data_IF_032635711787
#
_entry.id   IF_032635711787
#
_cell.length_a   1.000
_cell.length_b   1.000
_cell.length_c   1.000
_cell.angle_alpha   90.00
_cell.angle_beta   90.00
_cell.angle_gamma   90.00
#
_symmetry.space_group_name_H-M   'P 1'
#
loop_
_entity.id
_entity.type
_entity.pdbx_description
1 polymer ?
#
# COMPACT_ATOMS: atom_id res chain seq x y z
N UNK A 1 -16.48 32.93 -14.78
CA UNK A 1 -15.76 32.59 -14.56
C UNK A 1 -15.65 30.80 -14.13
N UNK A 2 -15.51 29.89 -15.47
CA UNK A 2 -15.04 28.35 -15.16
C UNK A 2 -14.30 28.28 -14.95
N UNK A 3 -13.85 27.96 -13.41
CA UNK A 3 -13.02 27.29 -12.70
C UNK A 3 -12.83 25.83 -13.48
N UNK A 4 -12.11 25.63 -14.67
CA UNK A 4 -11.84 24.25 -15.68
C UNK A 4 -11.40 23.43 -14.29
N UNK A 5 -12.34 22.34 -14.00
CA UNK A 5 -11.89 21.21 -13.24
C UNK A 5 -10.64 21.01 -13.38
N UNK A 6 -10.47 20.82 -12.21
CA UNK A 6 -8.93 20.62 -11.56
C UNK A 6 -9.13 19.05 -12.27
N UNK A 7 -8.22 18.70 -13.17
CA UNK A 7 -7.95 16.93 -13.17
C UNK A 7 -7.75 16.60 -11.90
N UNK A 8 -8.61 15.83 -11.30
CA UNK A 8 -8.63 14.68 -10.09
C UNK A 8 -7.57 13.91 -10.38
N UNK A 9 -6.78 14.41 -9.16
CA UNK A 9 -5.57 13.65 -9.12
C UNK A 9 -5.77 12.13 -8.36
N UNK A 10 -5.58 10.86 -8.86
CA UNK A 10 -5.77 9.51 -7.97
C UNK A 10 -4.30 9.49 -7.95
N UNK A 11 -3.91 8.46 -6.22
CA UNK A 11 -2.64 7.75 -6.32
C UNK A 11 -3.13 6.60 -6.04
N UNK A 12 -1.74 5.72 -6.86
CA UNK A 12 -2.02 3.98 -6.45
C UNK A 12 -0.47 3.93 -5.82
N UNK A 13 -0.78 3.40 -4.67
CA UNK A 13 0.02 2.60 -3.70
C UNK A 13 0.34 1.36 -3.83
N UNK A 14 1.58 0.44 -4.59
CA UNK A 14 1.38 -0.93 -4.42
C UNK A 14 2.87 -1.11 -3.76
N UNK A 15 2.70 -2.26 -2.58
CA UNK A 15 3.72 -2.49 -1.93
C UNK A 15 4.27 -3.57 -2.44
N UNK A 16 5.79 -3.47 -2.09
CA UNK A 16 6.34 -4.58 -2.16
C UNK A 16 6.35 -5.09 -1.06
N UNK A 17 6.12 -7.03 -1.29
CA UNK A 17 6.10 -8.06 -0.21
C UNK A 17 7.23 -7.93 0.36
N UNK A 18 7.97 -7.25 0.73
CA UNK A 18 9.08 -7.39 2.21
C UNK A 18 8.68 -6.68 2.97
N UNK A 19 9.68 -7.57 4.53
CA UNK A 19 9.01 -6.83 5.65
C UNK A 19 9.04 -5.41 6.30
N UNK A 20 8.45 -5.20 6.83
CA UNK A 20 7.92 -3.96 6.88
C UNK A 20 7.46 -2.52 5.88
N UNK A 21 7.63 -3.31 4.67
CA UNK A 21 7.12 -1.90 3.44
C UNK A 21 5.95 -1.77 3.95
N UNK A 22 4.83 -2.92 3.92
CA UNK A 22 3.68 -3.09 3.58
C UNK A 22 3.06 -2.05 4.82
N UNK A 23 3.04 -1.48 5.98
CA UNK A 23 2.83 -0.62 6.98
C UNK A 23 3.54 0.51 6.46
N UNK A 24 4.98 1.12 5.95
CA UNK A 24 4.87 2.23 5.67
C UNK A 24 4.51 2.84 4.68
N UNK A 25 4.19 2.32 3.59
CA UNK A 25 2.99 2.47 2.90
C UNK A 25 1.79 2.56 2.96
N UNK A 26 1.16 2.33 3.41
CA UNK A 26 -0.34 2.30 4.23
C UNK A 26 -0.28 3.46 5.09
N UNK A 27 1.02 3.92 6.10
CA UNK A 27 0.62 4.88 6.26
C UNK A 27 1.05 5.88 6.05
N UNK A 28 1.78 6.11 4.74
CA UNK A 28 2.05 7.27 3.22
C UNK A 28 0.50 7.40 3.13
N UNK A 29 0.14 6.37 2.48
CA UNK A 29 -1.80 6.28 2.47
C UNK A 29 -2.47 7.45 2.70
N UNK A 30 -2.43 6.96 4.16
CA UNK A 30 -3.24 7.62 5.16
C UNK A 30 -3.34 8.90 5.00
N UNK A 31 -1.74 9.24 5.04
CA UNK A 31 -1.17 11.26 4.77
C UNK A 31 -1.79 11.29 3.84
N UNK A 32 -1.41 10.74 2.37
CA UNK A 32 -1.75 11.34 1.52
C UNK A 32 -3.47 11.80 1.31
N UNK A 33 -4.30 10.18 1.62
CA UNK A 33 -5.52 10.62 2.04
C UNK A 33 -6.89 11.49 2.69
N UNK A 34 -5.38 11.94 4.27
CA UNK A 34 -6.14 13.35 4.82
C UNK A 34 -5.85 14.04 4.01
N UNK A 35 -5.13 14.48 3.11
CA UNK A 35 -4.64 15.71 2.08
C UNK A 35 -6.40 15.44 0.83
N UNK A 36 -6.63 14.80 0.94
CA UNK A 36 -8.19 15.21 -0.21
C UNK A 36 -7.66 14.75 -0.99
N UNK A 37 -6.63 13.77 -1.48
CA UNK A 37 -6.68 12.61 -2.49
C UNK A 37 -6.95 11.33 -2.39
N UNK A 38 -7.55 11.21 -4.20
CA UNK A 38 -7.90 9.41 -3.64
C UNK A 38 -7.11 8.35 -3.89
N UNK A 39 -6.66 7.50 -3.24
CA UNK A 39 -5.96 6.32 -2.96
C UNK A 39 -6.40 5.38 -3.32
N UNK A 40 -5.76 4.78 -4.08
CA UNK A 40 -5.68 3.28 -4.39
C UNK A 40 -4.34 2.62 -3.87
N UNK A 41 -4.73 1.51 -2.89
CA UNK A 41 -4.00 0.86 -2.45
C UNK A 41 -4.33 -1.07 -2.86
N UNK A 42 -3.05 -1.43 -3.38
CA UNK A 42 -3.75 -2.46 -4.39
C UNK A 42 -2.23 -3.63 -4.05
N UNK A 43 -2.48 -4.65 -3.35
CA UNK A 43 -1.63 -5.43 -2.77
C UNK A 43 -2.20 -6.81 -2.73
N UNK A 44 -1.34 -8.13 -2.22
CA UNK A 44 -2.31 -9.74 -2.37
C UNK A 44 -3.03 -9.44 -1.45
N UNK A 45 -4.06 -10.44 -1.10
CA UNK A 45 -5.05 -10.55 -0.52
C UNK A 45 -4.79 -10.57 1.06
N UNK A 46 -3.53 -11.14 1.30
CA UNK A 46 -3.37 -11.54 2.90
C UNK A 46 -2.61 -9.81 3.31
N UNK A 47 -2.06 -9.22 2.24
CA UNK A 47 -1.77 -7.95 2.82
C UNK A 47 -2.29 -6.96 2.83
N UNK A 48 -3.25 -6.74 1.86
CA UNK A 48 -4.52 -5.84 2.19
C UNK A 48 -5.68 -6.01 3.20
N UNK A 49 -5.40 -7.38 3.73
CA UNK A 49 -6.73 -7.81 4.81
C UNK A 49 -5.30 -7.52 6.54
N UNK A 50 -4.16 -7.49 6.22
CA UNK A 50 -3.35 -6.85 7.31
C UNK A 50 -3.49 -5.56 7.14
N UNK A 51 -3.29 -4.66 6.03
CA UNK A 51 -3.29 -2.91 5.68
C UNK A 51 -4.62 -2.43 6.41
N UNK A 52 -5.88 -3.40 6.10
CA UNK A 52 -7.01 -3.21 6.46
C UNK A 52 -7.27 -3.28 8.34
N UNK A 53 -6.44 -3.83 8.53
CA UNK A 53 -6.46 -4.02 10.44
C UNK A 53 -5.88 -2.98 10.79
N UNK A 54 -5.18 -1.89 10.31
CA UNK A 54 -4.35 -0.59 10.55
C UNK A 54 -4.90 0.09 10.44
N UNK A 55 -6.38 0.47 10.05
CA UNK A 55 -7.03 1.67 9.77
C UNK A 55 -7.57 2.27 11.39
N UNK A 56 -7.64 1.94 11.88
CA UNK A 56 -7.96 1.80 13.23
C UNK A 56 -7.28 3.38 13.72
N UNK A 57 -8.06 4.05 14.11
CA UNK A 57 -7.82 5.53 15.06
C UNK A 57 -7.99 6.39 13.79
N UNK A 58 -8.18 6.57 12.54
CA UNK A 58 -8.01 7.82 11.63
C UNK A 58 -9.51 8.25 11.09
N UNK A 59 -9.63 9.46 10.76
CA UNK A 59 -10.57 10.13 10.03
C UNK A 59 -11.63 9.34 9.75
N UNK A 60 -12.93 9.08 9.27
CA UNK A 60 -13.80 8.10 8.95
C UNK A 60 -13.51 9.28 7.06
N UNK A 61 -13.82 10.22 6.60
CA UNK A 61 -13.57 10.84 5.51
C UNK A 61 -11.76 10.21 4.78
N UNK A 62 -11.23 10.28 5.72
CA UNK A 62 -9.80 9.72 5.31
C UNK A 62 -10.42 8.02 5.28
N UNK A 63 -10.61 7.53 5.71
CA UNK A 63 -11.03 6.37 5.49
C UNK A 63 -11.53 5.81 3.90
N UNK A 64 -12.44 6.57 3.53
CA UNK A 64 -13.54 6.73 2.63
C UNK A 64 -12.51 7.66 1.59
N UNK A 65 -11.78 7.88 1.40
CA UNK A 65 -10.71 8.04 0.27
C UNK A 65 -9.98 7.11 -0.21
N UNK A 66 -9.53 5.85 0.98
CA UNK A 66 -8.98 4.93 0.56
C UNK A 66 -9.63 3.70 -0.10
N UNK A 67 -9.32 3.62 -1.47
CA UNK A 67 -9.61 2.59 -1.98
C UNK A 67 -8.37 0.46 -1.67
N UNK A 68 -8.87 -0.52 -1.77
CA UNK A 68 -8.30 -1.45 -1.36
C UNK A 68 -9.08 -2.52 -2.97
N UNK A 69 -7.77 -2.94 -3.41
CA UNK A 69 -7.70 -3.51 -4.51
C UNK A 69 -6.70 -5.05 -4.12
N UNK A 70 -7.62 -6.23 -4.44
CA UNK A 70 -6.82 -7.39 -4.60
C UNK A 70 -5.80 -7.60 -5.80
N UNK A 71 -4.58 -8.19 -5.73
CA UNK A 71 -3.85 -8.22 -6.71
C UNK A 71 -3.37 -10.08 -6.67
N UNK A 72 -3.55 -10.29 -7.62
CA UNK A 72 -3.42 -12.01 -8.09
C UNK A 72 -1.95 -12.31 -8.38
N UNK A 73 -1.07 -11.81 -7.54
CA UNK A 73 0.59 -11.83 -7.61
C UNK A 73 1.13 -12.93 -6.94
N UNK A 74 2.07 -13.42 -7.58
CA UNK A 74 2.71 -15.03 -7.52
C UNK A 74 3.64 -14.34 -6.04
N UNK A 75 3.90 -15.39 -5.45
CA UNK A 75 4.45 -15.24 -4.05
C UNK A 75 5.66 -14.82 -4.49
N UNK A 76 6.38 -13.31 -3.77
CA UNK A 76 7.98 -14.01 -4.63
C UNK A 76 8.68 -14.62 -3.14
N UNK A 77 9.62 -15.50 -4.31
CA UNK A 77 10.47 -16.97 -3.46
C UNK A 77 11.62 -15.75 -3.07
N UNK A 78 11.52 -16.05 -1.69
CA UNK A 78 12.44 -15.76 -0.61
C UNK A 78 13.22 -17.03 -0.60
N UNK A 79 14.35 -17.50 -1.00
CA UNK A 79 14.38 -18.62 -0.59
C UNK A 79 15.75 -18.49 0.98
N UNK A 80 15.68 -19.53 1.36
CA UNK A 80 16.51 -19.43 2.44
C UNK A 80 17.91 -19.13 2.72
N UNK A 81 18.32 -18.75 3.22
CA UNK A 81 19.70 -18.34 3.49
C UNK A 81 20.71 -19.70 2.99
N UNK A 82 21.14 -19.61 2.20
CA UNK A 82 22.38 -20.94 2.31
C UNK A 82 23.76 -20.31 3.32
N UNK A 83 23.97 -21.01 4.11
CA UNK A 83 24.92 -20.76 5.55
C UNK A 83 26.49 -21.14 4.14
N UNK A 84 26.37 -21.85 3.52
CA UNK A 84 27.32 -22.16 2.65
C UNK A 84 27.78 -21.44 1.01
N UNK A 85 27.11 -20.63 1.10
CA UNK A 85 26.71 -19.08 0.16
C UNK A 85 28.41 -18.80 -0.06
N UNK A 86 28.94 -17.99 -0.94
CA UNK A 86 30.12 -17.64 -0.91
C UNK A 86 29.69 -15.57 -0.63
N UNK A 87 27.81 -15.26 -0.71
CA UNK A 87 27.85 -14.35 -0.48
C UNK A 87 26.75 -14.80 0.46
N UNK A 88 26.80 -14.38 1.78
CA UNK A 88 25.32 -14.56 2.61
C UNK A 88 24.31 -13.97 2.78
N UNK A 89 23.94 -13.47 1.46
CA UNK A 89 22.56 -12.41 1.12
C UNK A 89 22.56 -12.74 -0.54
N UNK A 90 21.03 -12.59 -0.78
CA UNK A 90 20.70 -12.52 -2.43
C UNK A 90 20.81 -11.35 -3.01
#
# INVERSE_FOLDING_TARGET
>A
MEIGSVESVAVVAVPFPAQGHLNQLMHLSLLLASRGLDVHYAAPPPHVLQARSRLHGWDPDTLRAIHFHDLDISEYESPSPDPSAPTPFP
#
